data_IF_114546189678
#
_entry.id   IF_114546189678
#
_cell.length_a   1.000
_cell.length_b   1.000
_cell.length_c   1.000
_cell.angle_alpha   90.00
_cell.angle_beta   90.00
_cell.angle_gamma   90.00
#
_symmetry.space_group_name_H-M   'P 1'
#
loop_
_entity.id
_entity.type
_entity.pdbx_description
1 polymer ?
#
# COMPACT_ATOMS: atom_id res chain seq x y z
N UNK A 1 -12.79 51.29 50.22
CA UNK A 1 -14.04 51.05 49.25
C UNK A 1 -14.14 52.54 48.17
N UNK A 2 -13.90 51.82 46.77
CA UNK A 2 -14.25 52.92 45.55
C UNK A 2 -13.78 52.92 44.47
N UNK A 3 -13.54 51.78 43.36
CA UNK A 3 -13.07 51.53 42.71
C UNK A 3 -14.34 52.26 41.25
N UNK A 4 -13.42 52.87 40.61
CA UNK A 4 -14.24 53.11 39.57
C UNK A 4 -13.88 54.05 38.62
N UNK A 5 -13.77 53.50 37.40
CA UNK A 5 -13.87 54.25 36.05
C UNK A 5 -12.49 54.27 35.07
N UNK A 6 -12.29 54.51 33.80
CA UNK A 6 -12.30 53.64 33.01
C UNK A 6 -11.33 53.91 31.79
N UNK A 7 -11.56 53.04 30.57
CA UNK A 7 -11.36 53.50 29.71
C UNK A 7 -9.48 54.06 29.14
N UNK A 8 -8.73 53.10 28.25
CA UNK A 8 -7.82 53.73 27.38
C UNK A 8 -7.79 52.52 26.66
N UNK A 9 -8.23 52.52 25.57
CA UNK A 9 -8.00 51.48 24.52
C UNK A 9 -6.84 52.03 23.33
N UNK A 10 -5.35 51.11 23.12
CA UNK A 10 -4.30 51.48 22.25
C UNK A 10 -3.83 50.28 21.80
N UNK A 11 -3.36 49.14 20.84
CA UNK A 11 -2.44 48.77 20.27
C UNK A 11 -2.25 47.72 20.93
N UNK A 12 -2.24 46.48 20.09
CA UNK A 12 -1.43 45.99 18.87
C UNK A 12 -2.24 45.09 18.08
N UNK A 13 -2.73 45.09 16.98
CA UNK A 13 -2.86 44.20 16.16
C UNK A 13 -1.74 43.84 15.11
N UNK A 14 -1.02 43.20 14.37
CA UNK A 14 -0.75 42.69 13.50
C UNK A 14 0.95 42.63 14.20
N UNK A 15 1.37 41.51 13.78
CA UNK A 15 1.75 40.30 12.92
C UNK A 15 2.39 39.34 13.09
N UNK A 16 1.39 38.22 13.08
CA UNK A 16 1.71 36.72 13.10
C UNK A 16 1.72 36.39 11.85
N UNK A 17 2.85 37.30 10.68
CA UNK A 17 3.45 36.79 9.38
C UNK A 17 4.72 36.59 9.14
N UNK A 18 5.52 35.72 10.10
CA UNK A 18 7.07 35.02 9.76
C UNK A 18 6.44 33.28 9.69
N UNK A 19 5.58 32.67 9.35
CA UNK A 19 5.92 31.28 8.87
C UNK A 19 6.07 31.38 7.23
N UNK A 20 7.25 32.54 7.06
CA UNK A 20 7.81 32.46 5.76
C UNK A 20 8.28 30.91 5.36
N UNK A 21 7.45 29.84 5.37
CA UNK A 21 7.46 29.29 3.60
C UNK A 21 9.07 28.75 3.88
N UNK A 22 9.61 28.18 4.97
CA UNK A 22 10.58 27.25 5.24
C UNK A 22 10.13 25.54 4.94
N UNK A 23 9.12 25.11 3.71
CA UNK A 23 8.68 24.08 2.92
C UNK A 23 8.98 24.21 1.65
N UNK A 24 10.53 24.16 1.51
CA UNK A 24 10.72 24.25 -0.16
C UNK A 24 10.48 22.94 -0.15
N UNK A 25 9.99 22.78 -1.27
CA UNK A 25 9.16 21.50 -2.16
C UNK A 25 9.95 20.44 -2.37
N UNK A 26 9.94 19.51 -1.37
CA UNK A 26 10.97 18.06 -1.57
C UNK A 26 10.08 17.40 -0.62
N UNK A 27 8.73 17.33 -0.42
CA UNK A 27 7.83 16.29 0.68
C UNK A 27 7.88 15.07 -0.21
N UNK A 28 8.45 13.80 0.53
CA UNK A 28 7.58 13.06 0.22
C UNK A 28 6.99 12.05 1.11
N UNK A 29 5.80 13.08 1.48
CA UNK A 29 4.74 12.95 1.42
C UNK A 29 3.57 12.68 0.37
N UNK A 30 2.93 11.39 1.37
CA UNK A 30 2.08 10.93 0.27
C UNK A 30 1.30 11.87 -0.30
N UNK A 31 0.78 11.90 -1.42
CA UNK A 31 0.28 13.10 -2.61
C UNK A 31 -0.92 12.50 -3.18
N UNK A 32 -1.26 11.35 -2.53
CA UNK A 32 -2.70 10.51 -2.89
C UNK A 32 -2.92 9.98 -4.23
N UNK A 33 -1.53 9.57 -4.98
CA UNK A 33 -1.23 9.00 -6.39
C UNK A 33 -0.88 7.92 -5.90
N UNK A 34 -2.05 7.02 -5.07
CA UNK A 34 -1.71 5.38 -5.46
C UNK A 34 -1.66 4.30 -6.75
N UNK A 35 -0.38 3.65 -6.20
CA UNK A 35 -0.50 2.56 -7.71
C UNK A 35 -1.48 1.98 -8.13
N UNK A 36 -1.79 1.46 -9.37
CA UNK A 36 -2.36 0.63 -10.08
C UNK A 36 -2.36 -0.64 -10.13
N UNK A 37 -3.35 -1.57 -9.65
CA UNK A 37 -3.00 -3.06 -9.41
C UNK A 37 -3.42 -3.53 -9.89
N UNK A 38 -3.23 -4.49 -10.78
CA UNK A 38 -4.44 -5.69 -11.09
C UNK A 38 -3.50 -6.95 -11.41
N UNK A 39 -4.17 -7.60 -10.64
CA UNK A 39 -4.11 -9.63 -10.06
C UNK A 39 -4.77 -10.30 -11.47
N UNK A 40 -3.67 -11.06 -12.79
CA UNK A 40 -4.70 -11.52 -13.47
C UNK A 40 -4.64 -13.29 -13.41
N UNK A 41 -3.83 -13.43 -12.22
CA UNK A 41 -3.50 -14.87 -11.92
C UNK A 41 -3.69 -14.97 -10.31
N UNK A 42 -3.72 -15.39 -9.79
CA UNK A 42 -4.93 -16.77 -9.48
C UNK A 42 -6.31 -15.67 -10.00
N UNK A 43 -7.23 -16.14 -10.46
CA UNK A 43 -8.78 -15.36 -10.51
C UNK A 43 -9.19 -15.40 -9.09
N UNK A 44 -10.11 -14.64 -9.30
CA UNK A 44 -11.19 -14.96 -7.83
C UNK A 44 -12.09 -16.19 -8.00
N UNK A 45 -11.86 -17.30 -6.76
CA UNK A 45 -12.42 -18.53 -6.73
C UNK A 45 -11.67 -19.83 -7.57
N UNK A 46 -10.17 -19.22 -8.04
CA UNK A 46 -9.72 -20.05 -8.80
C UNK A 46 -9.48 -21.01 -8.19
N UNK A 47 -9.65 -22.54 -8.76
CA UNK A 47 -8.91 -24.34 -8.36
C UNK A 47 -8.06 -24.37 -8.62
N UNK A 48 -6.89 -24.56 -7.86
CA UNK A 48 -5.53 -24.81 -7.97
C UNK A 48 -5.03 -26.35 -7.06
N UNK A 49 -4.23 -26.92 -8.67
CA UNK A 49 -3.71 -28.25 -7.83
C UNK A 49 -2.41 -27.75 -7.09
N UNK A 50 -1.97 -28.56 -5.74
CA UNK A 50 -0.78 -28.52 -5.25
C UNK A 50 0.26 -28.72 -6.32
N UNK A 51 0.10 -29.84 -7.34
CA UNK A 51 1.00 -30.50 -8.56
C UNK A 51 1.76 -29.31 -9.23
N UNK A 52 0.85 -28.18 -9.08
CA UNK A 52 0.60 -27.14 -10.10
C UNK A 52 1.07 -26.00 -10.04
N UNK A 53 1.74 -25.89 -8.51
CA UNK A 53 2.10 -24.15 -7.98
C UNK A 53 0.92 -23.40 -7.82
N UNK A 54 1.28 -22.34 -7.46
CA UNK A 54 0.52 -21.00 -7.93
C UNK A 54 1.27 -20.39 -8.03
N UNK A 55 1.08 -20.01 -9.72
CA UNK A 55 1.48 -18.83 -10.41
C UNK A 55 0.86 -17.62 -10.08
N UNK A 56 1.46 -16.70 -9.84
CA UNK A 56 0.78 -15.08 -9.33
C UNK A 56 1.65 -14.65 -10.42
N UNK A 57 0.57 -14.20 -11.43
CA UNK A 57 0.80 -13.19 -12.86
C UNK A 57 -0.25 -11.52 -11.95
N UNK A 58 0.65 -10.17 -11.69
CA UNK A 58 -0.20 -8.94 -12.04
C UNK A 58 0.20 -8.03 -12.77
N UNK A 59 -0.12 -7.06 -13.00
CA UNK A 59 0.81 -5.91 -13.59
C UNK A 59 0.59 -4.65 -12.35
N UNK A 60 1.59 -4.03 -11.49
CA UNK A 60 1.47 -2.90 -11.00
C UNK A 60 1.84 -1.33 -11.94
N UNK A 61 1.44 -0.46 -11.56
CA UNK A 61 2.20 1.03 -12.70
C UNK A 61 1.49 1.87 -11.62
N UNK A 62 2.96 2.40 -11.84
CA UNK A 62 2.83 3.95 -11.21
C UNK A 62 2.99 5.30 -11.90
N UNK A 63 2.88 6.11 -11.46
CA UNK A 63 3.08 7.90 -12.39
C UNK A 63 4.74 8.36 -12.02
N UNK A 64 5.21 7.60 -10.80
CA UNK A 64 6.55 7.61 -10.61
C UNK A 64 7.28 6.57 -10.85
N UNK A 65 6.97 5.15 -9.94
CA UNK A 65 7.78 4.03 -10.16
C UNK A 65 7.11 3.40 -8.18
N UNK A 66 6.83 1.81 -9.20
CA UNK A 66 6.43 1.41 -8.34
C UNK A 66 7.67 0.59 -7.33
N UNK A 67 8.04 0.76 -6.19
CA UNK A 67 9.35 1.11 -4.85
C UNK A 67 9.17 -0.72 -4.10
N UNK A 68 8.06 -0.69 -4.08
CA UNK A 68 8.11 -1.95 -3.22
C UNK A 68 6.90 -3.02 -4.10
N UNK A 69 7.13 -4.59 -4.08
CA UNK A 69 5.97 -5.27 -4.16
C UNK A 69 5.80 -6.28 -3.13
N UNK A 70 4.70 -6.49 -2.20
CA UNK A 70 4.68 -7.30 -1.38
C UNK A 70 3.55 -7.97 -1.58
N UNK A 71 4.06 -9.74 -1.81
CA UNK A 71 2.98 -10.64 -1.94
C UNK A 71 2.83 -11.28 -1.20
N UNK A 72 2.02 -11.76 -0.73
CA UNK A 72 1.55 -12.67 0.95
C UNK A 72 0.38 -14.08 0.37
N UNK A 73 -0.01 -14.73 1.07
CA UNK A 73 -0.94 -16.05 0.88
C UNK A 73 -1.17 -16.56 1.79
N UNK A 74 -2.45 -16.38 2.64
CA UNK A 74 -2.38 -16.92 3.73
C UNK A 74 -3.50 -17.84 3.51
N UNK A 75 -4.11 -19.18 4.60
CA UNK A 75 -5.34 -19.50 4.55
C UNK A 75 -6.34 -18.50 5.21
N UNK A 76 -7.74 -18.65 4.36
CA UNK A 76 -9.32 -18.17 4.45
C UNK A 76 -9.28 -18.38 6.44
N UNK A 77 -9.39 -17.28 7.28
CA UNK A 77 -9.42 -17.15 8.42
C UNK A 77 -8.14 -17.71 9.70
N UNK A 78 -6.83 -17.66 8.98
CA UNK A 78 -5.71 -18.12 9.30
C UNK A 78 -4.59 -16.98 9.73
N UNK A 79 -3.99 -17.10 10.37
CA UNK A 79 -2.98 -16.01 11.06
C UNK A 79 -1.38 -16.27 10.54
N UNK A 80 -1.21 -17.22 9.89
CA UNK A 80 0.10 -18.01 9.78
C UNK A 80 0.42 -17.26 7.67
N UNK A 81 1.65 -16.74 7.55
CA UNK A 81 1.67 -16.21 6.25
C UNK A 81 2.54 -17.95 5.59
N UNK A 82 1.85 -18.57 4.62
CA UNK A 82 2.37 -19.81 3.60
C UNK A 82 3.35 -19.43 3.25
N UNK A 83 3.31 -18.00 2.31
CA UNK A 83 4.01 -17.27 1.28
C UNK A 83 4.06 -15.88 1.57
N UNK A 84 5.15 -15.49 2.29
CA UNK A 84 5.47 -14.07 2.39
C UNK A 84 6.81 -13.48 1.62
N UNK A 85 6.78 -12.66 0.75
CA UNK A 85 8.78 -11.71 0.24
C UNK A 85 7.71 -10.60 -0.54
N UNK A 86 8.80 -9.99 -0.20
CA UNK A 86 9.06 -8.78 -1.01
C UNK A 86 10.02 -8.15 -2.06
N UNK A 87 9.49 -7.46 -2.84
CA UNK A 87 10.77 -6.94 -3.94
C UNK A 87 10.61 -5.55 -4.05
N UNK A 88 11.50 -5.39 -4.66
CA UNK A 88 12.06 -3.85 -5.10
C UNK A 88 11.75 -3.63 -6.53
N UNK A 89 11.11 -3.53 -7.69
CA UNK A 89 11.25 -3.24 -8.40
C UNK A 89 11.97 -1.99 -8.81
N UNK A 90 11.65 -1.15 -8.56
CA UNK A 90 12.13 0.23 -9.02
C UNK A 90 11.43 0.42 -10.29
N UNK A 91 10.93 0.25 -11.06
CA UNK A 91 9.65 0.29 -12.13
C UNK A 91 8.70 1.30 -11.73
N UNK A 92 8.54 1.93 -13.68
CA UNK A 92 6.83 2.85 -13.42
C UNK A 92 5.96 1.46 -13.98
N UNK A 93 6.42 0.43 -14.33
CA UNK A 93 5.16 -0.56 -14.71
C UNK A 93 6.11 -1.60 -14.78
N UNK A 94 5.68 -2.32 -14.04
CA UNK A 94 5.93 -3.70 -12.89
C UNK A 94 4.74 -4.81 -13.66
N UNK A 95 5.49 -5.39 -14.61
CA UNK A 95 4.91 -7.07 -15.06
C UNK A 95 5.18 -8.30 -14.28
N UNK A 96 4.74 -8.71 -13.19
CA UNK A 96 5.45 -9.88 -12.37
C UNK A 96 4.14 -10.87 -12.80
N UNK A 97 5.38 -12.27 -13.23
CA UNK A 97 5.02 -13.84 -13.64
C UNK A 97 5.97 -14.62 -12.95
N UNK A 98 5.87 -15.10 -11.53
CA UNK A 98 6.29 -15.43 -11.07
C UNK A 98 5.71 -17.08 -10.87
N UNK A 99 6.14 -18.12 -10.31
CA UNK A 99 5.49 -19.74 -10.34
C UNK A 99 6.14 -20.17 -8.60
N UNK A 100 5.04 -19.97 -7.68
CA UNK A 100 5.43 -19.93 -6.61
C UNK A 100 5.16 -21.49 -5.96
N UNK A 101 6.08 -22.21 -4.89
CA UNK A 101 5.48 -23.31 -4.58
C UNK A 101 4.49 -23.49 -3.95
N UNK A 102 3.44 -24.61 -3.84
CA UNK A 102 2.28 -24.79 -3.12
C UNK A 102 2.66 -25.95 -2.43
N UNK A 103 3.30 -26.46 -2.38
CA UNK A 103 3.71 -28.06 -2.01
C UNK A 103 3.56 -28.09 -0.34
N UNK A 104 3.28 -27.07 0.31
CA UNK A 104 3.36 -26.82 1.88
C UNK A 104 2.22 -26.36 2.12
N UNK A 105 1.32 -26.25 0.78
CA UNK A 105 -0.15 -25.20 1.19
C UNK A 105 -1.27 -26.59 1.44
N UNK A 106 -1.72 -27.03 2.74
CA UNK A 106 -2.45 -28.21 2.52
C UNK A 106 -3.92 -27.68 1.82
N UNK A 107 -5.13 -29.17 1.28
CA UNK A 107 -6.27 -28.89 0.86
C UNK A 107 -6.94 -27.77 1.20
N UNK A 108 -7.58 -26.61 0.52
CA UNK A 108 -8.22 -25.07 1.55
C UNK A 108 -8.49 -23.61 1.03
N UNK A 109 -9.17 -23.28 1.58
CA UNK A 109 -9.41 -21.49 0.91
C UNK A 109 -7.91 -20.86 0.97
N UNK A 110 -7.40 -20.23 0.12
CA UNK A 110 -6.52 -19.48 0.86
C UNK A 110 -7.01 -17.45 -0.08
N UNK A 111 -6.24 -16.69 0.78
CA UNK A 111 -6.16 -15.07 0.55
C UNK A 111 -5.21 -14.84 0.03
N UNK A 112 -4.46 -14.86 -1.55
CA UNK A 112 -3.40 -13.91 -2.04
C UNK A 112 -3.68 -12.07 -1.63
N UNK A 113 -2.84 -11.64 -1.37
CA UNK A 113 -2.94 -10.47 -0.60
C UNK A 113 -1.49 -9.56 -1.14
N UNK A 114 -1.59 -8.89 -2.13
CA UNK A 114 -0.54 -8.21 -3.28
C UNK A 114 -0.61 -6.27 -2.53
N UNK A 115 0.26 -6.25 -2.01
CA UNK A 115 0.50 -4.68 -1.40
C UNK A 115 1.47 -4.00 -2.62
N UNK A 116 1.76 -2.97 -3.27
CA UNK A 116 2.25 -2.13 -3.94
C UNK A 116 2.42 -0.87 -3.61
N UNK A 117 3.87 -0.43 -3.50
CA UNK A 117 3.69 0.93 -2.61
C UNK A 117 5.13 1.66 -3.47
N UNK A 118 4.66 2.90 -3.54
CA UNK A 118 5.47 4.32 -4.18
C UNK A 118 6.66 4.13 -3.60
N UNK A 119 7.19 5.81 -4.30
CA UNK A 119 8.61 6.38 -3.60
C UNK A 119 7.82 7.45 -2.33
N UNK A 120 6.34 7.56 -2.36
CA UNK A 120 5.93 9.01 -1.83
C UNK A 120 5.27 8.30 -1.06
N UNK A 121 6.03 6.67 -0.54
CA UNK A 121 4.73 5.66 0.77
C UNK A 121 3.07 5.44 0.40
N UNK A 122 2.26 5.61 -0.58
CA UNK A 122 1.38 5.71 -1.25
C UNK A 122 1.37 4.12 -1.48
N UNK A 123 0.26 3.83 -1.07
CA UNK A 123 0.29 1.55 -1.08
C UNK A 123 -1.48 1.43 -1.39
N UNK A 124 -1.34 0.36 -2.56
CA UNK A 124 -2.45 0.00 -3.16
C UNK A 124 -2.20 -1.20 -2.86
N UNK A 125 -3.42 -1.70 -2.32
CA UNK A 125 -3.60 -3.25 -2.12
C UNK A 125 -4.72 -4.05 -2.74
N UNK A 126 -4.55 -5.09 -3.51
CA UNK A 126 -5.41 -6.06 -4.31
C UNK A 126 -5.54 -7.54 -3.08
N UNK A 127 -6.81 -7.85 -3.33
CA UNK A 127 -7.00 -9.20 -2.74
C UNK A 127 -7.77 -10.76 -3.60
N UNK A 128 -7.46 -11.74 -4.09
CA UNK A 128 -7.84 -13.08 -4.33
C UNK A 128 -7.76 -13.81 -3.85
N UNK A 129 -9.15 -14.12 -3.52
CA UNK A 129 -9.51 -15.87 -2.83
C UNK A 129 -9.11 -16.91 -4.08
N UNK A 130 -8.34 -17.89 -3.36
CA UNK A 130 -8.40 -18.93 -4.86
C UNK A 130 -8.40 -20.22 -3.50
N UNK A 131 -8.60 -21.70 -4.26
CA UNK A 131 -8.78 -22.78 -3.20
C UNK A 131 -7.40 -23.70 -3.15
N UNK A 132 -6.48 -24.46 -2.96
CA UNK A 132 -6.00 -25.55 -3.32
C UNK A 132 -6.57 -26.52 -2.94
N UNK A 133 -6.51 -27.75 -3.94
CA UNK A 133 -7.12 -29.11 -4.39
C UNK A 133 -6.18 -30.10 -4.57
#
# INVERSE_FOLDING_TARGET
>A
MKFTKLLASAVMVVSLTACEDVFEDGSLQPDGSKPALTIRNPSNNQKLSVSSGLRVKLTASDKDKVKELQVRVRAVGGDADYINFTTLPDKKILEFDTLLNANDMPQGDYTLTINATDFRTNVATNEVIFSVK
#
